data_IF_162836545437
#
_entry.id   IF_162836545437
#
_cell.length_a   1.000
_cell.length_b   1.000
_cell.length_c   1.000
_cell.angle_alpha   90.00
_cell.angle_beta   90.00
_cell.angle_gamma   90.00
#
_symmetry.space_group_name_H-M   'P 1'
#
loop_
_entity.id
_entity.type
_entity.pdbx_description
1 polymer ?
#
# COMPACT_ATOMS: atom_id res chain seq x y z
N UNK A 1 -5.94 -7.51 12.14
CA UNK A 1 -4.73 -8.29 12.71
C UNK A 1 -3.97 -9.05 11.74
N UNK A 2 -2.77 -8.89 11.60
CA UNK A 2 -1.84 -9.03 10.28
C UNK A 2 -1.10 -9.70 11.06
N UNK A 3 -0.71 -11.27 11.29
CA UNK A 3 -0.19 -12.22 11.76
C UNK A 3 1.24 -12.59 10.54
N UNK A 4 2.58 -12.12 10.84
CA UNK A 4 3.66 -12.25 10.10
C UNK A 4 4.12 -13.52 9.89
N UNK A 5 4.61 -14.51 9.18
CA UNK A 5 5.30 -15.31 9.05
C UNK A 5 6.83 -15.17 8.72
N UNK A 6 7.86 -16.11 9.15
CA UNK A 6 9.01 -15.85 9.25
C UNK A 6 9.62 -17.38 7.96
N UNK A 7 9.96 -16.85 6.81
CA UNK A 7 10.72 -17.50 6.08
C UNK A 7 11.99 -18.29 6.63
N UNK A 8 12.43 -19.28 7.12
CA UNK A 8 13.67 -19.66 7.41
C UNK A 8 14.94 -19.62 6.78
N UNK A 9 14.56 -19.03 5.66
CA UNK A 9 15.71 -18.86 4.46
C UNK A 9 16.03 -17.81 4.19
N UNK A 10 14.96 -16.57 4.79
CA UNK A 10 15.29 -15.17 4.77
C UNK A 10 16.20 -14.43 5.81
N UNK A 11 17.11 -14.36 5.50
CA UNK A 11 18.14 -13.36 6.33
C UNK A 11 17.64 -12.30 6.33
N UNK A 12 16.75 -11.66 7.31
CA UNK A 12 16.07 -10.13 7.45
C UNK A 12 17.89 -9.54 8.35
N UNK A 13 18.05 -8.78 7.67
CA UNK A 13 19.45 -7.62 8.96
C UNK A 13 18.60 -6.94 10.08
N UNK A 14 17.25 -7.25 9.99
CA UNK A 14 16.79 -6.61 10.89
C UNK A 14 15.62 -7.24 12.18
N UNK A 15 15.86 -9.28 12.10
CA UNK A 15 15.38 -9.74 13.29
C UNK A 15 14.02 -10.18 12.36
N UNK A 16 13.14 -9.21 11.85
CA UNK A 16 11.90 -9.84 11.65
C UNK A 16 10.91 -8.81 11.26
N UNK A 17 10.03 -9.12 10.42
CA UNK A 17 8.93 -8.02 9.91
C UNK A 17 8.19 -7.24 10.46
N UNK A 18 8.17 -7.68 11.74
CA UNK A 18 7.51 -6.92 12.77
C UNK A 18 8.47 -5.23 12.93
N UNK A 19 9.39 -5.57 13.27
CA UNK A 19 10.55 -4.47 12.99
C UNK A 19 10.77 -3.27 11.62
N UNK A 20 10.36 -4.42 10.93
CA UNK A 20 10.54 -3.35 10.15
C UNK A 20 9.46 -2.74 8.86
N UNK A 21 8.16 -2.95 10.15
CA UNK A 21 6.88 -2.64 9.75
C UNK A 21 6.33 -1.66 10.62
N UNK A 22 7.35 -1.52 11.82
CA UNK A 22 7.61 -0.74 12.76
C UNK A 22 8.11 1.20 12.31
N UNK A 23 9.51 0.23 11.95
CA UNK A 23 9.97 0.89 11.10
C UNK A 23 10.14 2.36 10.32
N UNK A 24 8.92 1.50 9.19
CA UNK A 24 8.38 2.05 8.35
C UNK A 24 7.16 2.81 9.01
N UNK A 25 6.33 2.38 9.92
CA UNK A 25 5.21 3.53 10.37
C UNK A 25 5.67 4.41 10.88
N UNK A 26 6.60 4.46 11.72
CA UNK A 26 7.54 5.57 12.16
C UNK A 26 8.18 6.51 11.05
N UNK A 27 8.52 6.11 10.43
CA UNK A 27 9.26 7.13 8.74
C UNK A 27 7.85 7.55 8.77
N UNK A 28 6.90 7.08 7.92
CA UNK A 28 5.85 7.47 7.37
C UNK A 28 5.12 8.38 7.61
N UNK A 29 4.74 8.43 9.18
CA UNK A 29 4.16 9.15 10.53
C UNK A 29 4.95 10.65 10.60
N UNK A 30 6.01 10.15 10.42
CA UNK A 30 7.26 11.75 10.64
C UNK A 30 6.85 12.56 9.14
N UNK A 31 6.66 11.97 8.06
CA UNK A 31 6.58 12.84 7.02
C UNK A 31 5.20 12.66 6.57
N UNK A 32 4.30 12.57 7.45
CA UNK A 32 2.70 13.45 7.68
C UNK A 32 1.74 12.48 6.05
N UNK A 33 2.49 11.22 5.93
CA UNK A 33 1.78 10.29 5.46
C UNK A 33 0.91 9.75 5.93
N UNK A 34 -0.72 10.01 5.24
CA UNK A 34 -1.96 9.21 6.09
C UNK A 34 -2.42 7.67 6.11
N UNK A 35 -1.77 7.12 7.06
CA UNK A 35 -1.60 5.82 7.04
C UNK A 35 -2.67 5.60 8.47
N UNK A 36 -3.13 3.80 8.49
CA UNK A 36 -3.91 3.64 9.86
C UNK A 36 -2.85 3.67 10.87
N UNK A 37 -3.19 4.03 12.24
CA UNK A 37 -2.48 3.66 13.35
C UNK A 37 -1.96 2.38 13.55
N UNK A 38 -0.89 2.43 14.14
CA UNK A 38 -0.64 0.99 15.00
C UNK A 38 -1.19 0.71 16.44
N UNK A 39 -2.07 -0.13 16.30
CA UNK A 39 -2.93 -0.01 17.90
C UNK A 39 -2.17 -0.91 18.65
N UNK A 40 -1.30 -2.22 18.29
CA UNK A 40 -0.84 -2.42 19.49
C UNK A 40 0.22 -3.53 18.02
N UNK A 41 1.72 -4.37 19.19
CA UNK A 41 2.45 -5.40 18.46
C UNK A 41 2.45 -6.43 19.53
N UNK A 42 2.75 -7.82 19.51
CA UNK A 42 2.47 -8.57 19.93
C UNK A 42 3.99 -9.40 19.58
N UNK A 43 5.23 -9.02 19.72
CA UNK A 43 6.38 -9.82 19.09
C UNK A 43 6.32 -11.14 19.41
N UNK A 44 6.04 -11.32 20.46
CA UNK A 44 5.99 -12.97 20.98
C UNK A 44 5.03 -13.91 19.93
N UNK A 45 3.89 -13.03 19.97
CA UNK A 45 2.82 -14.04 18.69
C UNK A 45 3.35 -13.33 17.19
N UNK A 46 3.97 -12.30 16.60
CA UNK A 46 4.43 -11.47 15.60
C UNK A 46 2.55 -11.47 14.79
N UNK A 47 2.69 -10.70 15.76
CA UNK A 47 0.80 -10.23 15.30
C UNK A 47 1.36 -8.48 15.64
N UNK A 48 0.25 -7.60 14.61
CA UNK A 48 0.26 -6.42 14.32
C UNK A 48 -1.00 -6.23 13.99
N UNK A 49 -1.53 -5.31 15.14
CA UNK A 49 -2.55 -4.66 15.08
C UNK A 49 -2.44 -3.08 14.48
N UNK A 50 -3.57 -3.31 13.60
CA UNK A 50 -3.70 -1.99 13.04
C UNK A 50 -4.90 -1.09 13.11
N UNK A 51 -5.03 0.25 13.00
CA UNK A 51 -6.62 0.63 12.62
C UNK A 51 -7.11 0.36 10.93
N UNK A 52 -8.43 -0.11 11.01
CA UNK A 52 -9.07 -0.67 9.73
C UNK A 52 -9.74 1.17 9.19
N UNK A 53 -9.70 1.22 8.27
CA UNK A 53 -10.39 2.56 7.35
C UNK A 53 -10.69 1.55 6.26
N UNK A 54 -12.37 1.64 6.62
CA UNK A 54 -13.63 1.64 6.10
C UNK A 54 -13.80 2.45 4.69
N UNK A 55 -13.67 1.54 3.59
CA UNK A 55 -13.87 2.35 2.36
C UNK A 55 -13.37 1.55 0.89
N UNK A 56 -13.83 1.39 0.13
CA UNK A 56 -13.09 1.13 -1.47
C UNK A 56 -11.70 1.30 -1.09
N UNK A 57 -10.37 0.34 -2.25
CA UNK A 57 -9.76 0.63 -2.67
C UNK A 57 -9.47 1.54 -3.90
N UNK A 58 -8.53 2.28 -4.13
CA UNK A 58 -8.67 3.04 -5.13
C UNK A 58 -8.31 1.87 -6.83
N UNK A 59 -8.03 0.80 -6.66
CA UNK A 59 -8.17 -0.57 -7.21
C UNK A 59 -9.50 -1.01 -7.70
N UNK A 60 -10.25 -1.74 -6.52
CA UNK A 60 -11.56 -1.48 -7.06
C UNK A 60 -12.55 -0.66 -7.46
N UNK A 61 -12.30 0.82 -7.21
CA UNK A 61 -13.05 1.76 -7.94
C UNK A 61 -12.74 1.84 -9.21
N UNK A 62 -11.45 1.46 -9.68
CA UNK A 62 -10.73 1.89 -11.04
C UNK A 62 -11.85 0.53 -11.51
N UNK A 63 -11.70 -0.81 -10.56
CA UNK A 63 -12.46 -2.04 -11.52
C UNK A 63 -13.66 -1.54 -11.57
N UNK A 64 -14.13 -1.19 -10.42
CA UNK A 64 -15.84 -1.06 -10.83
C UNK A 64 -16.49 0.44 -12.24
N UNK A 65 -15.34 0.90 -12.77
CA UNK A 65 -15.90 1.80 -13.76
C UNK A 65 -15.17 3.21 -13.23
N UNK A 66 -15.44 3.42 -11.91
CA UNK A 66 -14.78 4.60 -11.43
C UNK A 66 -13.98 5.13 -11.33
N UNK A 67 -13.43 6.86 -11.62
CA UNK A 67 -11.82 7.24 -11.54
C UNK A 67 -11.34 7.61 -10.78
N UNK A 68 -9.82 7.57 -10.31
CA UNK A 68 -9.74 7.96 -9.52
C UNK A 68 -8.67 9.37 -9.39
N UNK A 69 -9.30 9.89 -10.51
CA UNK A 69 -9.39 11.47 -11.08
C UNK A 69 -9.42 12.34 -9.07
N UNK A 70 -10.58 12.11 -8.52
CA UNK A 70 -10.45 13.03 -7.43
C UNK A 70 -9.54 12.69 -5.81
N UNK A 71 -9.02 11.71 -6.06
CA UNK A 71 -7.81 11.82 -5.51
C UNK A 71 -6.61 11.41 -6.08
N UNK A 72 -6.36 11.77 -7.07
CA UNK A 72 -4.63 11.66 -8.14
C UNK A 72 -4.10 13.22 -6.92
N UNK A 73 -4.88 14.35 -6.59
CA UNK A 73 -3.87 15.27 -5.92
C UNK A 73 -3.52 14.89 -4.76
N UNK A 74 -4.24 13.85 -3.80
CA UNK A 74 -3.08 13.04 -2.34
C UNK A 74 -2.51 12.38 -2.56
N UNK A 75 -2.32 11.60 -3.64
CA UNK A 75 -1.37 10.88 -4.07
C UNK A 75 -0.19 11.05 -4.24
N UNK A 76 -0.32 12.66 -4.72
CA UNK A 76 0.94 13.01 -5.74
C UNK A 76 1.41 13.88 -4.79
N UNK A 77 0.97 14.24 -3.87
CA UNK A 77 0.95 15.34 -2.30
C UNK A 77 1.99 13.85 -1.43
N UNK A 78 1.11 12.44 -1.46
CA UNK A 78 2.46 12.12 -0.93
C UNK A 78 3.78 11.40 -1.07
N UNK A 79 3.81 11.43 -2.30
CA UNK A 79 4.87 11.30 -3.70
C UNK A 79 5.98 12.07 -3.37
N UNK A 80 5.22 13.82 -3.28
CA UNK A 80 5.68 14.27 -3.15
C UNK A 80 6.85 14.81 -1.69
N UNK A 81 6.02 14.09 -0.70
CA UNK A 81 6.86 14.12 0.59
C UNK A 81 7.65 12.83 1.02
N UNK A 82 7.26 11.46 0.09
CA UNK A 82 8.13 10.65 -0.15
C UNK A 82 9.39 11.04 -0.70
N UNK A 83 9.18 11.40 -2.06
CA UNK A 83 10.83 11.65 -2.36
C UNK A 83 11.22 12.56 -1.62
N UNK A 84 11.22 14.05 -1.22
CA UNK A 84 11.91 14.51 -0.41
C UNK A 84 12.71 14.18 0.88
N UNK A 85 12.15 12.99 1.20
CA UNK A 85 12.66 12.30 2.34
C UNK A 85 13.17 10.95 1.58
N UNK A 86 13.58 10.97 0.44
CA UNK A 86 14.11 9.91 -0.05
C UNK A 86 14.11 8.24 0.13
N UNK A 87 12.44 8.35 0.12
CA UNK A 87 11.52 6.85 -0.03
C UNK A 87 10.72 7.06 -0.74
N UNK A 88 10.39 5.98 -1.25
CA UNK A 88 8.66 4.96 -2.31
C UNK A 88 8.47 4.64 -1.37
N UNK A 89 6.70 4.80 -1.50
CA UNK A 89 6.06 4.02 -0.71
C UNK A 89 5.39 3.20 -2.58
N UNK A 90 4.60 1.90 -1.91
CA UNK A 90 4.54 1.05 -3.29
C UNK A 90 2.88 2.13 -3.78
N UNK A 91 2.48 2.22 -4.34
CA UNK A 91 1.99 3.04 -5.57
C UNK A 91 1.26 2.10 -6.10
N UNK A 92 1.17 0.77 -5.90
CA UNK A 92 0.53 0.11 -6.20
C UNK A 92 -1.37 -0.07 -5.79
N UNK A 93 -2.02 0.55 -6.45
CA UNK A 93 -3.54 1.04 -5.92
C UNK A 93 -4.26 0.53 -5.35
N UNK A 94 -4.31 -1.48 -4.65
CA UNK A 94 -5.00 -2.12 -4.05
C UNK A 94 -4.60 -1.40 -2.24
N UNK A 95 -3.23 -1.02 -2.62
CA UNK A 95 -2.49 -0.10 -0.93
C UNK A 95 -3.34 0.62 -0.41
N UNK A 96 -4.30 1.31 -1.52
CA UNK A 96 -5.21 3.08 -0.90
C UNK A 96 -6.15 2.76 -0.74
N UNK A 97 -6.86 3.49 0.41
CA UNK A 97 -8.56 3.36 0.77
C UNK A 97 -8.65 4.53 0.56
N UNK A 98 -9.91 4.87 -0.16
CA UNK A 98 -10.37 6.33 0.04
C UNK A 98 -11.36 6.13 1.15
N UNK A 99 -11.33 6.85 2.78
CA UNK A 99 -12.21 6.28 3.94
C UNK A 99 -13.62 6.98 3.71
N UNK A 100 -14.30 6.41 3.92
CA UNK A 100 -16.20 6.26 2.83
C UNK A 100 -16.42 7.77 4.06
N UNK A 101 -16.16 7.94 5.01
CA UNK A 101 -17.03 9.53 5.69
C UNK A 101 -16.18 10.43 5.52
N UNK A 102 -14.93 10.47 4.80
CA UNK A 102 -14.02 11.80 4.80
C UNK A 102 -13.50 11.84 3.42
N UNK A 103 -13.57 10.65 2.71
CA UNK A 103 -13.07 10.59 1.50
C UNK A 103 -11.14 11.09 1.33
N UNK A 104 -11.11 10.96 2.43
CA UNK A 104 -9.26 10.97 2.71
C UNK A 104 -8.69 9.78 2.11
N UNK A 105 -7.64 9.70 1.31
CA UNK A 105 -6.74 8.68 0.45
C UNK A 105 -5.58 8.20 1.95
N UNK A 106 -5.58 6.78 2.23
CA UNK A 106 -4.50 6.69 3.14
C UNK A 106 -4.10 5.87 2.47
N UNK A 107 -2.71 5.21 2.53
CA UNK A 107 -1.85 4.23 2.26
C UNK A 107 -1.89 3.35 3.14
N UNK A 108 -2.60 1.95 3.52
CA UNK A 108 -2.90 1.07 4.34
C UNK A 108 -1.69 -0.20 4.45
N UNK A 109 -0.39 0.14 3.62
CA UNK A 109 0.65 -0.58 3.81
C UNK A 109 1.68 0.12 4.53
N UNK A 110 2.26 -0.66 5.58
CA UNK A 110 3.86 -0.32 6.23
C UNK A 110 4.83 0.07 5.49
N UNK A 111 4.90 0.32 4.46
CA UNK A 111 5.95 -0.25 3.25
C UNK A 111 6.94 1.35 3.09
N UNK A 112 8.10 0.91 2.74
CA UNK A 112 8.69 2.39 2.51
C UNK A 112 10.46 1.82 2.27
N UNK A 113 11.01 2.56 0.57
CA UNK A 113 12.01 1.62 0.41
C UNK A 113 12.46 2.79 -0.24
N UNK A 114 13.95 2.78 -0.45
CA UNK A 114 14.48 3.70 -0.31
C UNK A 114 14.20 4.36 -2.36
N UNK A 115 13.94 5.81 -2.55
CA UNK A 115 13.45 6.56 -3.44
C UNK A 115 14.34 6.25 -4.60
N UNK A 116 13.80 5.55 -5.95
CA UNK A 116 14.18 5.28 -7.18
C UNK A 116 13.03 6.18 -8.17
N UNK A 117 13.32 6.78 -9.42
CA UNK A 117 12.54 7.50 -10.23
C UNK A 117 11.93 6.30 -10.95
N UNK A 118 12.72 4.90 -11.04
CA UNK A 118 12.01 3.60 -11.68
C UNK A 118 10.60 3.25 -10.84
N UNK A 119 10.58 3.56 -9.63
CA UNK A 119 9.38 2.84 -8.94
C UNK A 119 8.96 4.26 -8.63
N UNK A 120 8.46 5.28 -8.88
CA UNK A 120 7.91 6.57 -8.41
C UNK A 120 6.21 6.55 -9.13
N UNK A 121 5.49 7.48 -8.39
CA UNK A 121 4.31 7.56 -8.92
C UNK A 121 4.08 7.89 -10.47
N UNK A 122 4.98 8.94 -10.66
CA UNK A 122 4.78 9.42 -12.15
C UNK A 122 5.24 8.48 -12.91
N UNK A 123 6.28 7.53 -13.11
CA UNK A 123 6.68 6.51 -13.68
C UNK A 123 6.15 4.87 -13.53
N UNK A 124 6.13 4.50 -12.41
CA UNK A 124 5.07 3.31 -12.28
C UNK A 124 3.89 3.38 -11.69
N UNK A 125 3.54 3.77 -10.34
CA UNK A 125 2.44 3.81 -9.70
C UNK A 125 1.19 4.26 -10.42
N UNK A 126 1.06 5.57 -11.62
CA UNK A 126 0.17 5.86 -12.03
C UNK A 126 -0.41 5.08 -13.24
N UNK A 127 0.42 3.81 -13.53
CA UNK A 127 0.01 2.85 -14.63
C UNK A 127 -1.28 2.17 -13.80
N UNK A 128 -1.40 1.86 -12.50
CA UNK A 128 -2.07 1.20 -11.95
C UNK A 128 -3.68 1.75 -11.25
N UNK A 129 -3.61 3.32 -11.56
CA UNK A 129 -4.16 4.57 -11.13
C UNK A 129 -5.59 4.77 -12.28
N UNK A 130 -5.85 3.97 -13.45
CA UNK A 130 -6.21 3.95 -13.91
C UNK A 130 -6.87 2.26 -14.77
N UNK A 131 -7.42 2.41 -16.14
CA UNK A 131 -8.24 1.08 -16.72
C UNK A 131 -6.70 1.13 -17.69
N UNK A 132 -5.84 1.17 -17.68
CA UNK A 132 -4.37 1.45 -18.64
C UNK A 132 -4.35 0.07 -19.08
N UNK A 133 -3.36 -0.64 -19.84
CA UNK A 133 -3.09 -1.85 -20.71
C UNK A 133 -2.49 -3.01 -18.74
N UNK A 134 -1.83 -1.89 -18.34
CA UNK A 134 -1.20 -2.52 -16.87
C UNK A 134 -1.99 -3.07 -15.92
N UNK A 135 -3.03 -2.00 -15.97
CA UNK A 135 -4.24 -2.17 -15.04
C UNK A 135 -5.16 -3.71 -15.63
N UNK A 136 -5.21 -3.36 -16.67
CA UNK A 136 -6.59 -4.43 -17.54
C UNK A 136 -5.82 -5.83 -17.34
N UNK A 137 -4.46 -5.78 -17.63
CA UNK A 137 -3.82 -7.36 -17.84
C UNK A 137 -3.67 -7.78 -15.71
N UNK A 138 -3.61 -7.02 -15.31
CA UNK A 138 -3.31 -7.40 -14.17
C UNK A 138 -4.27 -7.88 -13.03
N UNK A 139 -5.71 -7.24 -13.94
CA UNK A 139 -7.08 -8.01 -13.59
C UNK A 139 -7.71 -9.08 -14.09
N UNK A 140 -6.93 -9.66 -15.28
CA UNK A 140 -7.15 -10.54 -16.04
C UNK A 140 -6.44 -11.34 -15.01
N UNK A 141 -5.47 -11.14 -15.08
CA UNK A 141 -4.68 -12.12 -13.85
C UNK A 141 -4.96 -12.50 -12.77
N UNK A 142 -5.96 -11.86 -11.98
CA UNK A 142 -6.84 -12.08 -10.81
C UNK A 142 -7.98 -13.31 -11.03
N UNK A 143 -8.59 -12.56 -12.71
CA UNK A 143 -9.88 -13.65 -12.57
C UNK A 143 -9.28 -14.63 -13.11
N UNK A 144 -8.27 -15.17 -13.78
CA UNK A 144 -7.79 -16.32 -14.13
C UNK A 144 -7.48 -16.98 -12.88
N UNK A 145 -6.78 -16.59 -11.68
CA UNK A 145 -6.25 -17.22 -10.65
C UNK A 145 -7.73 -17.68 -10.02
N UNK A 146 -8.96 -16.79 -9.67
CA UNK A 146 -9.47 -17.18 -9.04
C UNK A 146 -10.41 -18.35 -9.75
N UNK A 147 -10.35 -18.36 -11.07
CA UNK A 147 -11.05 -19.68 -12.23
C UNK A 147 -10.19 -21.00 -11.51
N UNK A 148 -8.83 -20.88 -11.42
CA UNK A 148 -8.24 -21.98 -10.62
C UNK A 148 -8.36 -22.46 -9.56
N UNK A 149 -8.85 -21.37 -8.65
CA UNK A 149 -9.33 -22.12 -7.68
C UNK A 149 -10.37 -22.59 -7.11
N UNK A 150 -11.41 -22.71 -8.35
CA UNK A 150 -12.83 -23.01 -8.06
C UNK A 150 -12.65 -24.79 -8.57
N UNK A 151 -11.68 -24.70 -9.13
CA UNK A 151 -11.19 -26.05 -9.78
C UNK A 151 -10.54 -27.16 -8.36
#
# INVERSE_FOLDING_TARGET
MKQIHHEPCRVYSFGNKIDAERYAYERLKAIDIRIPKMLAIDMAAERLAKEYIEGPTIFELIRDGSSAEPWLWQVREMAERAKAAGVNIDYFSPNFVVQKHTGLLYYIDYECNEYTEEWNFENWGIKYWSQTPDFLKHLDYLKRRAEHKKE
#
